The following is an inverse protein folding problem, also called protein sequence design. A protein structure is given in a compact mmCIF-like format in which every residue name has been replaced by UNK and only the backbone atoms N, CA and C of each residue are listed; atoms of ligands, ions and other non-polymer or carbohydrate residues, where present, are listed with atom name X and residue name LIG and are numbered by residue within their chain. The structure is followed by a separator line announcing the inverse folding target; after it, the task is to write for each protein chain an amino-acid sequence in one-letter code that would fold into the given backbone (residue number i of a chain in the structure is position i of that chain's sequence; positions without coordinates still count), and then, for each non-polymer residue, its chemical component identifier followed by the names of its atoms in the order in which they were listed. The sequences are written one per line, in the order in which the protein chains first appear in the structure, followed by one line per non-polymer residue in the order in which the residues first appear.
data_IF_174161146734
#
_entry.id   IF_174161146734
#
_cell.length_a   1.000
_cell.length_b   1.000
_cell.length_c   1.000
_cell.angle_alpha   90.00
_cell.angle_beta   90.00
_cell.angle_gamma   90.00
#
_symmetry.space_group_name_H-M   'P 1'
#
loop_
_entity.id
_entity.type
_entity.pdbx_description
1 polymer ?
#
# COMPACT_ATOMS: atom_id res chain seq x y z
N UNK A 1 21.14 -43.03 -7.07
CA UNK A 1 19.64 -42.76 -7.80
C UNK A 1 18.87 -43.81 -6.75
N UNK A 2 18.42 -43.86 -5.58
CA UNK A 2 17.45 -44.78 -5.22
C UNK A 2 16.29 -44.28 -5.36
N UNK A 3 15.02 -45.11 -5.85
CA UNK A 3 13.87 -45.41 -6.05
C UNK A 3 13.35 -46.45 -5.72
N UNK A 4 13.07 -46.52 -4.30
CA UNK A 4 11.96 -47.69 -4.09
C UNK A 4 11.23 -46.66 -2.68
N UNK A 5 9.75 -46.88 -2.42
CA UNK A 5 8.94 -47.71 -2.93
C UNK A 5 7.79 -47.75 -2.09
N UNK A 6 6.66 -46.63 -2.35
CA UNK A 6 5.14 -46.61 -1.58
C UNK A 6 4.71 -48.23 -1.30
N UNK A 7 4.46 -48.92 -0.38
CA UNK A 7 3.71 -49.91 -0.27
C UNK A 7 2.84 -49.18 0.77
N UNK A 8 1.36 -49.54 0.08
CA UNK A 8 -0.03 -49.05 0.67
C UNK A 8 -0.30 -50.71 1.00
N UNK A 9 -0.46 -50.98 2.20
CA UNK A 9 -0.94 -52.00 2.36
C UNK A 9 -2.23 -52.10 3.07
N UNK A 10 -3.48 -51.58 2.53
CA UNK A 10 -5.05 -51.86 2.82
C UNK A 10 -4.63 -53.82 3.39
N UNK A 11 -5.34 -53.43 5.21
CA UNK A 11 -6.14 -54.30 5.59
C UNK A 11 -7.54 -54.28 5.98
N UNK A 12 -8.44 -54.75 5.91
CA UNK A 12 -9.01 -55.80 5.48
C UNK A 12 -10.14 -56.19 6.83
N UNK A 13 -11.43 -55.98 6.17
CA UNK A 13 -12.66 -56.67 7.20
C UNK A 13 -12.80 -57.61 7.61
N UNK A 14 -12.61 -58.33 8.53
CA UNK A 14 -13.13 -59.91 8.99
C UNK A 14 -14.33 -59.48 9.43
N UNK A 15 -15.44 -59.90 9.13
CA UNK A 15 -16.67 -59.96 9.81
C UNK A 15 -16.24 -61.78 10.40
N UNK A 16 -16.75 -62.22 11.33
CA UNK A 16 -17.30 -63.36 11.62
C UNK A 16 -17.05 -63.57 13.26
N UNK A 17 -18.59 -63.78 13.48
CA UNK A 17 -18.92 -64.54 15.12
C UNK A 17 -19.91 -63.71 16.05
N UNK A 18 -21.21 -64.22 16.21
CA UNK A 18 -22.04 -64.60 16.77
C UNK A 18 -21.79 -65.12 18.23
N UNK A 19 -21.92 -64.74 19.33
CA UNK A 19 -22.40 -65.60 20.61
C UNK A 19 -22.30 -64.63 21.92
N UNK A 20 -23.24 -64.36 22.85
CA UNK A 20 -23.13 -63.90 24.23
C UNK A 20 -24.15 -63.00 24.87
N UNK A 21 -25.12 -63.58 25.06
CA UNK A 21 -25.71 -62.50 25.97
C UNK A 21 -25.62 -62.45 27.03
N UNK A 22 -25.02 -61.90 28.30
CA UNK A 22 -24.93 -61.58 29.49
C UNK A 22 -24.94 -60.05 30.02
N UNK A 23 -26.31 -60.09 30.34
CA UNK A 23 -26.53 -58.49 31.55
C UNK A 23 -25.30 -57.79 32.43
N UNK A 24 -24.86 -56.75 31.82
CA UNK A 24 -23.81 -56.10 32.34
C UNK A 24 -24.74 -54.73 32.96
N UNK A 25 -25.27 -55.07 33.82
CA UNK A 25 -25.71 -53.78 34.96
C UNK A 25 -24.66 -53.16 35.50
N UNK A 26 -24.29 -52.24 34.37
CA UNK A 26 -23.07 -51.48 35.18
C UNK A 26 -23.25 -50.45 35.66
N UNK A 27 -23.22 -50.23 36.77
CA UNK A 27 -22.82 -48.90 37.96
C UNK A 27 -23.08 -47.77 37.70
N UNK A 28 -24.02 -47.66 37.86
CA UNK A 28 -24.52 -46.31 37.25
C UNK A 28 -23.77 -44.43 38.18
N UNK A 29 -23.01 -45.13 38.45
CA UNK A 29 -22.29 -43.79 39.72
C UNK A 29 -20.81 -43.83 39.78
N UNK A 30 -19.79 -44.34 39.10
CA UNK A 30 -18.49 -44.06 38.15
C UNK A 30 -18.44 -43.80 37.66
N UNK A 31 -19.23 -43.93 36.35
CA UNK A 31 -19.48 -43.12 34.73
C UNK A 31 -19.34 -41.61 34.76
N UNK A 32 -20.53 -40.90 35.84
CA UNK A 32 -21.04 -39.61 35.47
C UNK A 32 -19.54 -38.83 35.90
N UNK A 33 -18.74 -39.33 36.96
CA UNK A 33 -17.37 -38.31 37.27
C UNK A 33 -16.41 -38.03 35.93
N UNK A 34 -16.19 -40.03 35.11
CA UNK A 34 -15.67 -39.94 34.45
C UNK A 34 -15.95 -39.84 32.60
N UNK A 35 -17.13 -39.53 32.83
CA UNK A 35 -18.50 -38.52 31.77
C UNK A 35 -18.27 -37.13 31.68
N UNK A 36 -18.28 -36.43 32.66
CA UNK A 36 -18.11 -35.14 32.95
C UNK A 36 -16.32 -34.54 32.73
N UNK A 37 -15.27 -35.51 32.82
CA UNK A 37 -13.81 -35.16 32.70
C UNK A 37 -13.96 -35.93 31.28
N UNK A 38 -14.39 -36.81 30.50
CA UNK A 38 -14.18 -36.46 29.27
C UNK A 38 -14.75 -36.22 28.31
N UNK A 39 -15.91 -35.37 28.63
CA UNK A 39 -16.71 -34.37 28.23
C UNK A 39 -15.89 -33.10 28.47
N UNK A 40 -15.11 -32.86 29.68
CA UNK A 40 -14.40 -31.97 29.93
C UNK A 40 -13.41 -31.59 29.02
N UNK A 41 -12.55 -32.71 28.55
CA UNK A 41 -11.82 -33.62 27.60
C UNK A 41 -11.45 -33.26 26.23
N UNK A 42 -13.07 -33.56 26.02
CA UNK A 42 -13.80 -33.09 24.84
C UNK A 42 -14.17 -31.97 24.56
N UNK A 43 -14.67 -31.28 25.74
CA UNK A 43 -14.59 -29.81 25.31
C UNK A 43 -13.13 -29.24 24.98
N UNK A 44 -12.37 -29.21 25.41
CA UNK A 44 -10.81 -29.08 25.55
C UNK A 44 -10.13 -29.54 24.25
N UNK A 45 -10.23 -29.90 23.60
CA UNK A 45 -10.08 -30.89 22.33
C UNK A 45 -10.96 -30.24 21.65
N UNK A 46 -12.52 -29.71 21.53
CA UNK A 46 -13.31 -29.49 20.42
C UNK A 46 -13.28 -28.00 20.16
N UNK A 47 -12.73 -26.81 21.65
CA UNK A 47 -11.83 -25.74 21.27
C UNK A 47 -10.50 -25.03 20.89
N UNK A 48 -10.32 -26.66 20.67
CA UNK A 48 -8.79 -26.69 20.15
C UNK A 48 -8.56 -26.81 18.55
N UNK A 49 -9.76 -26.37 18.33
CA UNK A 49 -9.68 -26.33 16.30
C UNK A 49 -8.78 -24.45 16.02
N UNK A 50 -8.90 -23.94 16.95
CA UNK A 50 -8.42 -22.68 16.56
C UNK A 50 -6.74 -22.49 17.54
N UNK A 51 -5.71 -21.98 16.77
CA UNK A 51 -4.22 -21.65 18.24
C UNK A 51 -5.23 -20.80 19.42
N UNK A 52 -5.12 -21.37 20.57
CA UNK A 52 -5.53 -20.64 21.74
C UNK A 52 -5.12 -19.41 22.09
N UNK A 53 -6.04 -18.48 22.32
CA UNK A 53 -5.99 -17.38 22.66
C UNK A 53 -5.20 -16.98 23.57
N UNK A 54 -3.97 -16.11 23.57
CA UNK A 54 -2.65 -16.01 24.73
C UNK A 54 -3.60 -15.79 26.36
N UNK A 55 -4.97 -15.73 26.59
CA UNK A 55 -5.41 -15.66 27.81
C UNK A 55 -6.12 -17.26 28.37
N UNK A 56 -6.02 -17.73 27.20
CA UNK A 56 -6.57 -19.08 27.30
C UNK A 56 -5.76 -19.91 27.83
N UNK A 57 -4.39 -20.23 26.86
CA UNK A 57 -2.94 -21.04 27.28
C UNK A 57 -2.76 -20.62 28.86
N UNK A 58 -2.92 -18.95 28.81
CA UNK A 58 -2.49 -18.72 30.69
C UNK A 58 -3.11 -19.07 31.63
N UNK A 59 -4.74 -18.87 31.44
CA UNK A 59 -5.80 -20.32 32.07
C UNK A 59 -5.63 -21.66 32.52
N UNK A 60 -4.71 -22.14 30.81
CA UNK A 60 -4.54 -23.42 31.26
C UNK A 60 -3.70 -23.66 31.97
N UNK A 61 -2.47 -22.66 31.86
CA UNK A 61 -1.14 -23.46 32.36
C UNK A 61 -1.58 -22.85 34.06
N UNK A 62 -2.68 -21.96 34.91
CA UNK A 62 -2.58 -21.59 36.11
C UNK A 62 -3.39 -23.13 36.34
N UNK A 63 -4.26 -23.45 35.85
CA UNK A 63 -4.82 -24.72 36.24
C UNK A 63 -3.50 -25.93 36.31
N UNK A 64 -3.02 -25.91 35.45
CA UNK A 64 -1.91 -27.26 35.32
C UNK A 64 -1.08 -26.85 36.61
N UNK A 65 -0.68 -25.54 36.89
CA UNK A 65 0.41 -25.39 37.82
C UNK A 65 -0.57 -25.71 39.47
N UNK A 66 -1.80 -25.60 39.52
CA UNK A 66 -2.86 -25.83 40.68
C UNK A 66 -2.93 -27.39 40.54
N UNK A 67 -2.93 -28.12 39.60
CA UNK A 67 -3.49 -29.62 39.90
C UNK A 67 -1.67 -30.29 39.85
N UNK A 68 -0.83 -29.55 39.35
CA UNK A 68 0.79 -30.28 39.85
C UNK A 68 0.75 -30.11 41.51
N UNK A 69 0.78 -29.03 41.32
CA UNK A 69 0.66 -29.11 42.96
C UNK A 69 0.07 -29.82 44.15
N UNK A 70 -1.65 -30.05 43.89
CA UNK A 70 -2.63 -31.02 44.35
C UNK A 70 -2.21 -32.33 43.97
N UNK A 71 -1.56 -32.90 43.11
CA UNK A 71 -0.85 -33.80 42.58
C UNK A 71 0.49 -34.32 43.83
N UNK A 72 1.15 -33.43 43.83
CA UNK A 72 2.22 -33.76 44.25
C UNK A 72 2.31 -33.67 46.23
N UNK A 73 0.67 -33.10 46.23
CA UNK A 73 0.60 -33.50 47.73
C UNK A 73 0.02 -34.84 47.68
N UNK A 74 -1.05 -35.86 46.67
CA UNK A 74 -1.22 -36.87 46.55
C UNK A 74 -0.06 -37.58 46.45
N UNK A 75 0.91 -37.28 46.14
CA UNK A 75 2.18 -37.92 45.82
C UNK A 75 2.92 -38.58 47.29
N UNK A 76 2.36 -37.55 48.38
CA UNK A 76 2.93 -38.14 49.76
C UNK A 76 2.09 -38.46 50.64
N UNK A 77 0.48 -38.04 50.46
CA UNK A 77 -0.52 -38.62 51.63
C UNK A 77 -0.82 -39.66 50.53
N UNK A 78 -0.30 -41.15 51.32
CA UNK A 78 -1.23 -42.11 51.41
C UNK A 78 -1.67 -42.28 52.39
N UNK A 79 -2.91 -43.71 53.07
CA UNK A 79 -3.04 -44.01 54.01
C UNK A 79 -2.70 -44.38 55.18
N UNK A 80 -1.76 -45.04 54.52
CA UNK A 80 -0.38 -45.87 55.51
C UNK A 80 0.17 -44.58 56.33
N UNK A 81 0.70 -43.54 55.42
CA UNK A 81 1.97 -42.48 55.90
C UNK A 81 0.77 -41.57 56.98
N UNK A 82 -0.26 -41.28 56.19
CA UNK A 82 -1.50 -40.79 57.18
C UNK A 82 -1.94 -41.05 58.46
N UNK A 83 -1.90 -42.55 58.78
CA UNK A 83 -2.30 -43.29 60.12
C UNK A 83 -0.67 -43.15 60.89
N UNK A 84 0.21 -42.79 60.63
CA UNK A 84 1.17 -42.36 61.49
C UNK A 84 0.55 -41.34 62.32
N UNK A 85 0.31 -40.46 62.22
CA UNK A 85 -0.18 -39.25 62.71
C UNK A 85 -1.23 -39.36 64.19
N UNK A 86 -1.82 -40.12 63.77
CA UNK A 86 -2.84 -40.94 65.23
C UNK A 86 -2.32 -41.05 66.12
N UNK A 87 -0.87 -41.78 66.20
CA UNK A 87 -0.21 -42.08 67.40
C UNK A 87 1.27 -41.55 66.78
N UNK A 88 1.69 -40.39 67.48
CA UNK A 88 2.99 -39.91 66.57
C UNK A 88 4.06 -40.49 67.71
N UNK A 89 3.44 -40.91 68.51
CA UNK A 89 4.46 -41.21 69.46
C UNK A 89 5.02 -42.99 68.90
N UNK A 90 3.98 -44.13 68.36
CA UNK A 90 4.26 -45.29 68.01
C UNK A 90 4.49 -45.00 66.30
N UNK A 91 4.15 -43.84 65.67
CA UNK A 91 4.49 -43.90 64.55
C UNK A 91 5.99 -43.25 64.09
N UNK A 92 6.68 -44.57 63.55
CA UNK A 92 7.94 -44.96 63.33
C UNK A 92 8.29 -43.36 62.60
N UNK A 93 7.86 -42.12 62.89
CA UNK A 93 8.42 -40.77 61.82
C UNK A 93 9.52 -40.39 62.62
N UNK A 94 10.13 -39.37 62.02
CA UNK A 94 11.27 -38.26 62.60
C UNK A 94 10.59 -37.42 63.74
N UNK A 95 11.72 -37.63 65.08
CA UNK A 95 10.49 -36.44 66.06
C UNK A 95 11.00 -35.21 65.75
N UNK A 96 12.19 -34.92 65.25
CA UNK A 96 12.71 -33.88 64.92
C UNK A 96 12.06 -33.12 63.69
N UNK A 97 12.03 -33.67 62.85
CA UNK A 97 10.86 -33.39 61.97
C UNK A 97 9.57 -32.92 61.93
N UNK A 98 8.90 -33.69 62.74
CA UNK A 98 7.70 -33.72 63.44
C UNK A 98 7.29 -31.93 64.14
N UNK A 99 8.03 -32.10 65.09
CA UNK A 99 8.44 -30.85 65.95
C UNK A 99 8.85 -29.49 64.86
N UNK A 100 9.03 -29.38 63.84
CA UNK A 100 9.14 -28.33 63.18
C UNK A 100 7.87 -28.10 62.01
N UNK A 101 6.82 -28.88 62.37
CA UNK A 101 5.86 -28.74 61.62
C UNK A 101 5.03 -27.66 62.79
N UNK A 102 4.24 -26.53 62.00
CA UNK A 102 3.45 -26.03 62.69
C UNK A 102 2.27 -26.37 63.81
N UNK A 103 1.85 -26.38 64.32
CA UNK A 103 0.74 -27.17 65.36
C UNK A 103 -0.64 -26.85 64.34
N UNK A 104 -0.83 -26.00 63.92
CA UNK A 104 -1.81 -26.42 62.27
C UNK A 104 -1.97 -27.24 61.55
N UNK A 105 -0.80 -27.92 61.16
CA UNK A 105 -0.39 -28.50 60.33
C UNK A 105 -0.61 -29.99 60.68
N UNK A 106 -0.22 -29.93 62.29
CA UNK A 106 -0.25 -30.98 63.33
C UNK A 106 -1.77 -31.27 63.12
N UNK A 107 -2.83 -30.34 63.55
CA UNK A 107 -3.97 -30.84 63.72
C UNK A 107 -4.95 -31.82 62.51
N UNK A 108 -4.55 -30.56 61.59
CA UNK A 108 -5.27 -30.86 60.17
C UNK A 108 -4.97 -32.78 59.80
N UNK A 109 -3.54 -33.08 60.27
CA UNK A 109 -2.75 -34.39 59.85
C UNK A 109 -3.89 -35.26 60.52
N UNK A 110 -3.93 -34.79 61.91
CA UNK A 110 -4.48 -35.93 63.24
C UNK A 110 -6.11 -35.74 62.56
N UNK A 111 -7.02 -34.70 62.50
CA UNK A 111 -8.01 -34.90 61.82
C UNK A 111 -8.28 -36.03 60.96
N UNK A 112 -7.39 -35.73 59.94
CA UNK A 112 -7.62 -36.76 58.67
C UNK A 112 -6.86 -37.66 58.94
N UNK A 113 -6.11 -38.17 59.98
CA UNK A 113 -5.72 -39.39 59.98
C UNK A 113 -7.19 -40.25 61.17
N UNK A 114 -7.46 -39.28 61.87
CA UNK A 114 -9.42 -39.96 62.44
C UNK A 114 -10.20 -40.13 61.60
N UNK A 115 -10.46 -39.16 60.93
CA UNK A 115 -11.55 -39.58 59.68
C UNK A 115 -11.01 -40.81 58.99
N UNK A 116 -10.10 -41.16 58.64
CA UNK A 116 -9.87 -42.53 57.65
C UNK A 116 -9.63 -43.21 58.72
N UNK A 117 -9.52 -43.71 59.72
CA UNK A 117 -9.11 -44.55 60.56
C UNK A 117 -10.94 -45.34 60.50
N UNK A 118 -12.20 -43.85 60.60
CA UNK A 118 -13.02 -43.88 60.91
C UNK A 118 -13.71 -44.47 59.40
N UNK A 119 -13.12 -44.56 58.69
CA UNK A 119 -13.44 -44.77 57.12
C UNK A 119 -13.05 -46.26 56.61
N UNK A 120 -11.94 -46.74 56.95
CA UNK A 120 -11.37 -47.82 56.92
C UNK A 120 -12.11 -49.12 57.25
N UNK A 121 -13.57 -49.17 57.91
CA UNK A 121 -14.53 -50.02 58.31
C UNK A 121 -15.02 -50.15 57.06
N UNK A 122 -15.29 -48.94 56.58
CA UNK A 122 -16.59 -48.80 55.21
C UNK A 122 -15.71 -49.42 53.91
N UNK A 123 -14.41 -49.15 53.63
CA UNK A 123 -14.06 -49.67 52.47
C UNK A 123 -14.20 -50.39 51.84
N UNK A 124 -14.82 -51.93 52.78
CA UNK A 124 -15.05 -53.09 52.44
C UNK A 124 -16.33 -53.09 52.01
N UNK A 125 -17.04 -52.35 52.45
CA UNK A 125 -18.76 -52.00 51.77
C UNK A 125 -18.81 -52.29 49.95
N UNK A 126 -17.81 -51.33 49.44
CA UNK A 126 -17.79 -51.71 48.20
C UNK A 126 -17.61 -52.84 47.32
N UNK A 127 -16.86 -53.61 48.51
CA UNK A 127 -16.66 -54.99 47.56
C UNK A 127 -18.24 -55.80 48.45
N UNK A 128 -18.96 -56.04 49.15
CA UNK A 128 -20.01 -56.93 49.55
C UNK A 128 -20.98 -56.12 48.69
N UNK A 129 -20.83 -54.78 47.75
CA UNK A 129 -21.95 -54.28 47.49
C UNK A 129 -21.64 -55.37 45.52
N UNK A 130 -20.51 -55.73 45.30
CA UNK A 130 -20.12 -56.35 44.26
C UNK A 130 -20.45 -58.03 44.27
N UNK A 131 -20.47 -58.60 45.44
CA UNK A 131 -20.61 -59.88 45.75
C UNK A 131 -22.46 -60.01 46.38
N UNK A 132 -23.39 -58.46 45.84
CA UNK A 132 -24.52 -58.55 45.85
C UNK A 132 -25.67 -58.96 47.54
N UNK A 133 -24.30 -59.11 48.44
CA UNK A 133 -25.08 -58.63 49.95
C UNK A 133 -25.61 -57.89 50.28
N UNK A 134 -26.24 -57.62 51.27
CA UNK A 134 -27.35 -56.77 51.67
C UNK A 134 -26.55 -56.02 52.49
N UNK A 135 -26.32 -54.53 51.87
CA UNK A 135 -25.85 -53.77 52.51
C UNK A 135 -26.80 -53.11 53.71
N UNK A 136 -26.74 -52.73 54.86
CA UNK A 136 -27.35 -52.08 55.83
C UNK A 136 -27.23 -50.69 55.68
N UNK A 137 -28.22 -49.92 54.40
CA UNK A 137 -28.88 -48.69 54.75
C UNK A 137 -28.43 -47.75 55.63
N UNK A 138 -27.66 -47.67 56.59
CA UNK A 138 -27.97 -46.89 57.96
C UNK A 138 -26.54 -46.60 57.40
N UNK A 139 -25.30 -48.07 57.03
CA UNK A 139 -24.09 -48.36 56.95
C UNK A 139 -23.86 -47.12 56.14
N UNK A 140 -24.62 -47.62 54.74
CA UNK A 140 -24.15 -46.52 53.85
C UNK A 140 -24.52 -45.40 53.48
N UNK A 141 -25.67 -44.84 54.40
CA UNK A 141 -25.77 -43.62 55.33
C UNK A 141 -24.66 -42.80 55.89
N UNK A 142 -23.75 -43.39 56.56
CA UNK A 142 -22.74 -43.25 57.41
C UNK A 142 -21.31 -43.19 56.64
N UNK A 143 -21.46 -44.03 56.00
CA UNK A 143 -19.84 -43.99 54.69
C UNK A 143 -20.01 -43.21 54.08
N UNK A 144 -20.95 -42.46 53.63
CA UNK A 144 -21.57 -41.09 52.78
C UNK A 144 -21.27 -40.04 53.41
N UNK A 145 -21.69 -40.02 54.50
CA UNK A 145 -21.40 -39.20 55.55
C UNK A 145 -19.82 -38.77 56.22
N UNK A 146 -19.22 -39.88 56.56
CA UNK A 146 -17.79 -39.84 56.54
C UNK A 146 -16.90 -39.61 55.62
N UNK A 147 -17.15 -39.87 54.16
CA UNK A 147 -17.08 -39.70 53.07
C UNK A 147 -16.78 -38.04 52.77
N UNK A 148 -17.85 -37.31 52.83
CA UNK A 148 -17.77 -35.85 52.57
C UNK A 148 -17.40 -35.27 53.85
N UNK A 149 -16.74 -35.60 55.04
CA UNK A 149 -15.84 -34.93 55.88
C UNK A 149 -14.15 -35.47 55.20
N UNK A 150 -14.45 -36.50 54.91
CA UNK A 150 -12.96 -37.00 54.85
C UNK A 150 -12.84 -35.98 53.44
N UNK A 151 -13.23 -36.02 53.09
CA UNK A 151 -13.02 -34.99 50.97
C UNK A 151 -13.22 -33.57 51.23
N UNK A 152 -13.68 -32.84 52.59
CA UNK A 152 -13.89 -31.94 53.05
C UNK A 152 -12.58 -31.32 53.94
N UNK A 153 -12.05 -32.58 54.91
CA UNK A 153 -10.79 -32.23 55.55
C UNK A 153 -9.07 -32.44 54.60
N UNK A 154 -9.18 -33.27 53.48
CA UNK A 154 -8.22 -33.60 53.06
C UNK A 154 -8.13 -32.31 52.12
N UNK A 155 -9.54 -31.83 51.33
CA UNK A 155 -9.38 -30.11 50.90
C UNK A 155 -9.01 -28.91 51.48
N UNK A 156 -8.99 -29.03 53.02
CA UNK A 156 -8.45 -28.26 53.87
C UNK A 156 -7.17 -28.22 53.93
N UNK A 157 -6.56 -29.64 53.70
CA UNK A 157 -5.48 -29.91 53.84
C UNK A 157 -4.81 -29.39 52.84
N UNK A 158 -5.51 -29.75 51.62
CA UNK A 158 -4.62 -29.13 50.51
C UNK A 158 -4.53 -27.51 49.97
N UNK A 159 -5.19 -27.15 51.14
CA UNK A 159 -5.44 -25.30 51.03
C UNK A 159 -3.79 -24.78 51.96
N UNK A 160 -4.07 -25.39 53.00
CA UNK A 160 -3.05 -25.46 53.93
C UNK A 160 -1.89 -25.17 53.69
N UNK A 161 -1.31 -26.31 52.98
CA UNK A 161 -0.07 -26.77 52.48
C UNK A 161 -0.20 -25.76 51.05
N UNK A 162 -0.94 -25.23 50.53
CA UNK A 162 -0.81 -24.38 49.69
C UNK A 162 0.18 -22.84 49.80
N UNK A 163 -0.81 -22.71 51.46
CA UNK A 163 -0.52 -21.17 51.89
C UNK A 163 0.98 -21.63 52.41
N UNK A 164 1.22 -22.64 52.96
CA UNK A 164 2.02 -23.24 53.84
C UNK A 164 3.34 -24.12 53.25
N UNK A 165 4.28 -23.75 52.58
CA UNK A 165 4.98 -24.68 51.82
C UNK A 165 5.86 -25.49 52.39
N UNK A 166 6.13 -24.31 53.47
CA UNK A 166 7.20 -24.95 54.67
C UNK A 166 6.94 -26.11 55.23
N UNK A 167 5.94 -26.09 55.28
CA UNK A 167 5.14 -27.60 55.88
C UNK A 167 4.84 -28.71 55.41
N UNK A 168 4.31 -28.34 54.24
CA UNK A 168 4.85 -29.70 52.93
C UNK A 168 6.17 -29.87 52.80
N UNK A 169 7.22 -29.27 52.80
CA UNK A 169 8.67 -29.86 52.70
C UNK A 169 9.13 -30.46 53.80
N UNK A 170 8.79 -30.28 54.77
CA UNK A 170 9.19 -31.54 55.99
C UNK A 170 8.58 -32.77 55.50
N UNK A 171 7.02 -32.29 55.24
CA UNK A 171 5.94 -33.80 54.65
C UNK A 171 7.03 -34.64 53.61
N UNK A 172 7.73 -33.69 52.66
CA UNK A 172 8.47 -34.42 51.59
C UNK A 172 9.53 -35.61 52.05
N UNK A 173 9.93 -34.50 53.11
CA UNK A 173 11.18 -35.38 54.22
C UNK A 173 11.02 -36.56 54.99
N UNK A 174 9.54 -36.43 55.94
CA UNK A 174 9.38 -37.25 56.56
C UNK A 174 8.78 -38.86 55.70
N UNK A 175 8.19 -38.36 54.57
CA UNK A 175 8.05 -39.80 53.52
C UNK A 175 8.91 -39.81 52.47
N UNK A 176 10.20 -40.58 52.38
CA UNK A 176 10.79 -41.00 51.30
C UNK A 176 10.46 -42.09 50.13
N UNK A 177 9.27 -42.68 50.49
CA UNK A 177 8.42 -43.60 49.30
C UNK A 177 7.42 -42.50 49.24
N UNK A 178 7.88 -42.56 47.47
CA UNK A 178 6.71 -42.04 46.71
C UNK A 178 5.50 -42.91 45.99
N UNK A 179 4.45 -42.48 45.81
CA UNK A 179 3.75 -43.35 44.88
C UNK A 179 4.08 -42.83 43.32
N UNK A 180 4.37 -44.16 42.62
CA UNK A 180 4.86 -44.17 41.49
C UNK A 180 4.03 -43.85 40.28
N UNK A 181 2.39 -44.30 40.51
CA UNK A 181 1.62 -44.07 39.49
C UNK A 181 1.13 -42.30 39.35
N UNK A 182 1.54 -41.84 40.73
CA UNK A 182 0.95 -40.32 40.60
C UNK A 182 2.32 -39.79 39.88
N UNK A 183 3.37 -40.43 39.95
CA UNK A 183 4.59 -40.01 39.06
C UNK A 183 4.79 -40.01 37.72
N UNK A 184 3.68 -40.29 37.46
CA UNK A 184 3.47 -40.83 35.44
C UNK A 184 2.30 -39.41 35.24
N UNK A 185 1.33 -39.36 36.10
CA UNK A 185 0.19 -38.41 35.82
C UNK A 185 1.10 -37.06 36.19
N UNK A 186 1.87 -36.71 36.54
CA UNK A 186 2.50 -35.41 36.96
C UNK A 186 3.46 -35.13 35.81
N UNK A 187 4.24 -36.21 35.24
CA UNK A 187 4.92 -36.03 33.97
C UNK A 187 4.11 -35.84 32.57
N UNK A 188 3.09 -35.81 32.75
CA UNK A 188 1.86 -35.87 31.83
C UNK A 188 2.05 -34.70 31.76
N UNK A 189 1.00 -33.99 33.28
CA UNK A 189 0.88 -32.51 33.35
C UNK A 189 2.16 -31.30 32.78
N UNK A 190 3.59 -31.97 33.27
CA UNK A 190 4.44 -31.12 33.20
C UNK A 190 4.40 -31.17 31.94
N UNK A 191 4.63 -32.21 30.78
CA UNK A 191 4.44 -32.35 29.40
C UNK A 191 3.74 -31.01 28.32
N UNK A 192 2.30 -31.21 29.09
CA UNK A 192 1.39 -30.46 28.74
C UNK A 192 1.58 -29.20 29.27
N UNK A 193 2.14 -28.35 30.10
CA UNK A 193 2.64 -27.05 30.80
C UNK A 193 3.95 -26.79 30.01
N UNK A 194 4.79 -27.56 29.51
CA UNK A 194 5.48 -27.31 28.64
C UNK A 194 5.16 -26.48 27.12
N UNK A 195 4.43 -27.60 26.64
CA UNK A 195 3.57 -27.14 25.12
C UNK A 195 2.98 -25.81 25.45
N UNK A 196 2.37 -25.99 26.42
CA UNK A 196 1.42 -24.47 26.17
C UNK A 196 2.07 -23.13 26.65
N UNK A 197 3.32 -23.13 27.43
CA UNK A 197 4.48 -22.72 27.23
C UNK A 197 5.48 -21.85 25.89
N UNK A 198 5.61 -22.98 25.69
CA UNK A 198 5.78 -23.06 24.23
C UNK A 198 5.43 -21.73 23.01
N UNK A 199 3.90 -22.33 23.30
CA UNK A 199 2.77 -21.72 22.13
C UNK A 199 3.14 -20.13 22.69
N UNK A 200 2.92 -20.05 24.06
CA UNK A 200 2.82 -18.45 24.42
C UNK A 200 3.85 -17.97 23.93
N UNK A 201 5.22 -18.49 24.23
CA UNK A 201 6.75 -17.97 23.57
C UNK A 201 6.13 -17.67 22.03
N UNK A 202 6.01 -18.65 21.11
CA UNK A 202 5.81 -18.11 19.73
C UNK A 202 4.69 -17.34 19.56
N UNK A 203 3.54 -16.98 20.60
CA UNK A 203 2.57 -16.24 20.08
C UNK A 203 3.27 -14.46 20.30
N UNK A 204 3.96 -14.41 21.21
CA UNK A 204 4.62 -13.29 21.54
C UNK A 204 6.14 -12.92 20.70
N UNK A 205 6.59 -14.18 20.20
CA UNK A 205 7.46 -13.63 18.88
C UNK A 205 6.66 -13.31 17.93
N UNK A 206 5.51 -13.76 17.60
CA UNK A 206 4.85 -13.51 16.53
C UNK A 206 4.17 -11.87 16.73
N UNK A 207 3.94 -11.69 17.90
CA UNK A 207 3.93 -10.13 17.93
C UNK A 207 4.67 -8.71 17.96
N UNK A 208 5.91 -9.44 18.12
CA UNK A 208 7.13 -8.45 17.93
C UNK A 208 7.58 -8.74 16.53
N UNK A 209 7.17 -9.58 15.78
CA UNK A 209 7.52 -9.61 14.49
C UNK A 209 6.43 -8.50 13.78
N UNK A 210 5.07 -9.06 13.95
CA UNK A 210 3.74 -7.83 13.52
C UNK A 210 4.42 -6.17 13.93
N UNK A 211 4.76 -6.23 15.39
CA UNK A 211 5.20 -4.62 15.63
C UNK A 211 6.05 -4.16 14.67
N UNK A 212 7.23 -4.90 14.61
CA UNK A 212 8.32 -5.02 13.47
C UNK A 212 7.77 -4.27 12.03
N UNK A 213 6.79 -5.28 11.53
CA UNK A 213 6.54 -4.84 10.05
C UNK A 213 5.47 -3.63 10.15
N UNK A 214 4.83 -3.72 11.47
CA UNK A 214 3.97 -2.25 11.45
C UNK A 214 5.25 -1.07 11.54
N UNK A 215 6.19 -0.91 12.00
CA UNK A 215 6.85 0.40 11.84
C UNK A 215 7.48 0.29 10.41
N UNK A 216 8.21 -0.51 9.64
CA UNK A 216 8.47 -0.54 9.15
C UNK A 216 7.79 -0.22 7.79
N UNK A 217 6.29 -0.88 7.69
CA UNK A 217 4.83 0.07 7.01
C UNK A 217 5.03 1.73 7.21
N UNK A 218 5.13 2.14 8.27
CA UNK A 218 5.16 3.43 9.28
C UNK A 218 6.15 4.41 8.01
N UNK A 219 7.51 3.79 8.24
CA UNK A 219 8.41 4.60 7.85
C UNK A 219 8.59 4.54 6.29
N UNK A 220 8.09 3.90 5.33
CA UNK A 220 7.90 3.59 4.15
C UNK A 220 6.64 4.68 3.92
N UNK A 221 5.39 4.63 4.94
CA UNK A 221 4.29 5.63 4.38
C UNK A 221 5.13 6.85 4.48
N UNK A 222 5.64 7.20 5.34
CA UNK A 222 6.44 8.89 5.67
C UNK A 222 7.19 8.90 4.72
N UNK A 223 8.31 7.93 4.33
CA UNK A 223 9.26 8.67 2.75
C UNK A 223 8.31 8.78 2.10
N UNK A 224 7.44 8.10 1.38
CA UNK A 224 6.45 8.42 0.17
C UNK A 224 5.66 9.57 0.85
N UNK A 225 5.51 10.13 1.62
CA UNK A 225 4.66 11.58 1.83
C UNK A 225 5.82 12.59 1.53
N UNK A 226 6.81 12.44 1.87
CA UNK A 226 7.93 13.37 1.83
C UNK A 226 7.93 12.78 0.18
N UNK A 227 8.43 12.23 -0.52
CA UNK A 227 8.41 12.33 -1.90
C UNK A 227 7.25 12.59 -2.75
N UNK A 228 5.81 12.58 -1.88
CA UNK A 228 4.94 13.22 -3.16
C UNK A 228 4.54 14.53 -3.09
N UNK A 229 5.11 14.87 -1.27
CA UNK A 229 5.31 16.53 -1.26
C UNK A 229 6.19 17.35 -1.98
N UNK A 230 7.90 16.25 -1.98
CA UNK A 230 8.94 17.49 -2.77
C UNK A 230 8.13 17.23 -4.26
N UNK A 231 7.43 15.89 -4.77
CA UNK A 231 7.51 16.19 -5.96
C UNK A 231 6.00 17.48 -6.70
N UNK A 232 5.13 17.58 -5.47
CA UNK A 232 3.89 18.09 -5.97
C UNK A 232 4.75 19.96 -5.78
N UNK A 233 5.79 20.53 -4.69
CA UNK A 233 6.26 21.63 -5.15
C UNK A 233 6.85 21.63 -6.82
N UNK A 234 7.92 20.73 -6.55
CA UNK A 234 8.72 20.40 -8.29
C UNK A 234 7.19 21.06 -8.99
N UNK A 235 6.19 20.21 -9.10
CA UNK A 235 5.41 20.42 -10.12
C UNK A 235 4.36 21.87 -10.38
N UNK A 236 4.37 22.46 -8.85
CA UNK A 236 3.67 23.97 -8.57
C UNK A 236 4.94 25.59 -9.07
N UNK A 237 6.56 24.42 -9.08
CA UNK A 237 7.44 25.49 -9.80
C UNK A 237 7.38 25.62 -11.43
N UNK A 238 7.65 24.15 -11.87
CA UNK A 238 7.09 24.20 -13.39
C UNK A 238 5.86 24.99 -13.81
N UNK A 239 4.95 24.77 -13.48
CA UNK A 239 3.82 25.30 -13.84
C UNK A 239 4.09 27.22 -13.59
N UNK A 240 4.38 27.46 -12.37
CA UNK A 240 4.81 28.61 -12.01
C UNK A 240 5.96 29.76 -13.81
N UNK A 241 7.02 28.91 -13.61
CA UNK A 241 7.96 28.88 -14.71
C UNK A 241 7.12 28.74 -15.88
N UNK A 242 6.00 27.88 -16.26
CA UNK A 242 5.70 27.99 -17.19
C UNK A 242 4.73 29.09 -17.67
N UNK A 243 3.99 29.16 -16.70
CA UNK A 243 3.19 30.79 -17.06
C UNK A 243 3.94 31.78 -17.24
N UNK A 244 5.21 32.14 -16.06
CA UNK A 244 6.08 32.91 -16.60
C UNK A 244 6.59 33.18 -18.32
N UNK A 245 7.02 32.40 -18.47
CA UNK A 245 7.78 32.00 -19.96
C UNK A 245 6.83 32.53 -20.91
N UNK A 246 5.37 31.60 -20.96
CA UNK A 246 4.35 32.54 -21.49
C UNK A 246 4.06 33.74 -21.55
N UNK A 247 4.19 34.32 -20.42
CA UNK A 247 3.78 35.88 -19.92
C UNK A 247 4.94 36.58 -20.78
N UNK A 248 5.86 36.39 -20.41
CA UNK A 248 6.94 36.90 -20.96
C UNK A 248 7.18 37.02 -22.86
N UNK A 249 7.36 35.63 -23.47
CA UNK A 249 6.75 35.69 -24.85
C UNK A 249 5.97 36.35 -25.38
N UNK A 250 4.54 36.54 -24.59
CA UNK A 250 3.61 37.28 -24.95
C UNK A 250 3.69 38.95 -25.38
N UNK A 251 4.77 39.26 -24.26
CA UNK A 251 4.98 40.80 -24.12
C UNK A 251 5.97 40.67 -25.22
N UNK A 252 6.88 39.70 -25.75
CA UNK A 252 8.09 39.84 -26.78
C UNK A 252 7.39 39.90 -27.71
N UNK A 253 5.66 38.90 -28.24
CA UNK A 253 5.29 39.36 -29.55
C UNK A 253 4.68 40.26 -29.50
N UNK A 254 3.70 41.17 -28.31
CA UNK A 254 3.24 42.34 -28.71
C UNK A 254 4.27 43.78 -28.58
N UNK A 255 5.39 43.34 -28.17
CA UNK A 255 6.46 44.32 -28.86
C UNK A 255 6.99 43.76 -30.19
N UNK A 256 7.21 42.88 -30.75
CA UNK A 256 7.23 42.83 -32.06
C UNK A 256 6.29 43.27 -33.13
N UNK A 257 5.27 43.23 -32.88
CA UNK A 257 3.90 43.26 -33.39
C UNK A 257 3.61 45.11 -33.58
N UNK A 258 3.90 45.69 -32.81
CA UNK A 258 4.07 46.87 -32.35
C UNK A 258 5.25 47.44 -33.57
N UNK A 259 6.44 46.94 -33.73
CA UNK A 259 7.62 47.39 -33.97
C UNK A 259 7.24 47.03 -35.74
N UNK A 260 6.76 46.07 -36.25
CA UNK A 260 6.42 46.17 -36.80
C UNK A 260 5.41 46.73 -37.78
N UNK A 261 4.28 47.37 -36.97
CA UNK A 261 3.72 47.98 -37.27
C UNK A 261 4.02 49.69 -37.54
N UNK A 262 4.92 49.88 -36.81
CA UNK A 262 5.39 51.04 -36.67
C UNK A 262 6.42 51.03 -38.23
N UNK A 263 7.29 50.30 -38.78
CA UNK A 263 7.93 50.43 -39.68
C UNK A 263 7.06 50.20 -40.83
N UNK A 264 5.82 49.56 -40.94
CA UNK A 264 5.13 49.60 -41.99
C UNK A 264 4.25 50.95 -41.95
N UNK A 265 4.26 51.75 -40.83
CA UNK A 265 3.39 53.13 -41.11
C UNK A 265 4.64 54.30 -41.75
N UNK A 266 6.04 53.88 -41.08
CA UNK A 266 6.44 54.42 -41.77
C UNK A 266 7.52 54.28 -43.29
N UNK A 267 7.31 52.97 -43.58
CA UNK A 267 7.02 52.69 -45.00
C UNK A 267 6.30 53.44 -46.02
N UNK A 268 4.66 53.51 -45.44
CA UNK A 268 3.78 54.17 -46.11
C UNK A 268 3.61 55.37 -45.92
N UNK A 269 4.73 56.48 -44.92
CA UNK A 269 4.57 57.50 -44.86
C UNK A 269 5.82 58.12 -45.80
N UNK A 270 7.22 57.14 -45.99
CA UNK A 270 7.47 57.40 -46.86
C UNK A 270 7.34 57.37 -48.70
N UNK A 271 6.34 56.65 -48.31
CA UNK A 271 5.81 56.17 -49.70
C UNK A 271 5.21 57.34 -50.58
N UNK A 272 4.45 57.94 -49.22
CA UNK A 272 3.24 58.91 -49.64
C UNK A 272 4.34 60.11 -50.05
N UNK A 273 5.74 60.43 -48.98
CA UNK A 273 6.47 61.50 -49.61
C UNK A 273 7.13 61.20 -50.52
N UNK A 274 7.81 59.91 -51.37
CA UNK A 274 7.80 59.92 -52.77
C UNK A 274 6.91 60.33 -53.44
N UNK A 275 5.72 59.56 -53.44
CA UNK A 275 4.96 60.16 -54.52
C UNK A 275 4.16 61.68 -54.93
N UNK A 276 4.31 62.29 -53.46
CA UNK A 276 4.13 63.86 -53.36
C UNK A 276 5.60 64.78 -54.37
N UNK A 277 6.51 63.98 -54.04
CA UNK A 277 8.13 64.49 -54.64
C UNK A 277 7.84 64.23 -56.12
N UNK A 278 7.61 63.10 -56.48
CA UNK A 278 7.35 62.98 -57.91
C UNK A 278 6.23 63.86 -58.40
N UNK A 279 4.93 63.58 -58.13
CA UNK A 279 3.79 64.79 -58.51
C UNK A 279 4.36 66.11 -58.51
N UNK A 280 5.13 66.46 -57.50
CA UNK A 280 5.98 68.54 -57.76
C UNK A 280 6.78 68.25 -58.79
N UNK A 281 7.68 67.14 -58.96
CA UNK A 281 8.89 66.68 -60.05
C UNK A 281 7.69 66.71 -61.52
N UNK A 282 6.78 66.11 -61.53
CA UNK A 282 6.29 66.05 -62.39
C UNK A 282 5.27 67.53 -63.65
N UNK A 283 4.98 68.04 -61.99
CA UNK A 283 4.00 69.49 -62.35
C UNK A 283 4.99 70.68 -62.55
N UNK A 284 6.19 70.66 -62.30
CA UNK A 284 7.23 71.82 -62.35
C UNK A 284 7.52 71.06 -63.95
N UNK A 285 7.98 69.87 -64.27
CA UNK A 285 9.08 69.72 -65.21
C UNK A 285 7.36 69.91 -66.59
N UNK A 286 6.11 69.75 -66.53
CA UNK A 286 4.88 70.07 -66.88
C UNK A 286 4.76 71.37 -67.23
N UNK A 287 4.82 72.54 -66.37
CA UNK A 287 4.80 73.80 -66.63
C UNK A 287 6.04 74.40 -67.36
N UNK A 288 7.55 73.89 -67.16
CA UNK A 288 8.88 74.01 -67.62
C UNK A 288 8.50 73.86 -69.71
N UNK A 289 8.18 72.83 -69.50
CA UNK A 289 7.36 72.35 -70.71
C UNK A 289 6.34 73.39 -71.31
N UNK A 290 5.16 73.77 -70.92
CA UNK A 290 4.60 74.53 -71.29
C UNK A 290 4.95 76.07 -71.63
N UNK A 291 6.38 76.64 -70.74
CA UNK A 291 6.83 77.73 -71.27
C UNK A 291 8.20 77.31 -72.12
N UNK A 292 8.66 76.32 -72.31
CA UNK A 292 9.40 76.13 -73.77
C UNK A 292 8.41 75.99 -74.64
N UNK A 293 7.06 75.58 -75.06
CA UNK A 293 6.44 75.23 -75.99
C UNK A 293 5.61 76.79 -76.56
N UNK A 294 5.25 77.65 -75.19
CA UNK A 294 5.15 79.17 -75.66
C UNK A 294 6.30 79.85 -76.37
N UNK A 295 7.19 79.65 -75.67
CA UNK A 295 8.61 80.33 -76.43
C UNK A 295 8.97 79.99 -77.47
N UNK A 296 8.69 78.38 -78.11
CA UNK A 296 8.89 77.69 -79.23
C UNK A 296 7.56 78.77 -80.20
N UNK A 297 6.45 78.68 -79.69
CA UNK A 297 5.18 79.23 -80.44
C UNK A 297 5.60 80.64 -81.00
N UNK A 298 6.09 81.43 -79.95
CA UNK A 298 6.64 82.52 -80.23
C UNK A 298 7.37 82.80 -80.95
N UNK A 299 8.79 82.19 -81.28
CA UNK A 299 9.82 81.87 -82.46
C UNK A 299 9.04 81.92 -83.68
N UNK A 300 8.20 80.69 -83.48
CA UNK A 300 7.55 80.37 -84.73
C UNK A 300 6.84 81.83 -85.57
N UNK A 301 5.98 82.29 -84.56
CA UNK A 301 4.99 83.48 -84.98
C UNK A 301 5.94 84.62 -85.35
N UNK A 302 7.43 84.92 -85.15
CA UNK A 302 8.00 85.73 -85.42
C UNK A 302 9.11 85.24 -86.53
N UNK A 303 9.16 84.21 -86.79
CA UNK A 303 9.83 83.81 -87.92
C UNK A 303 8.52 83.63 -89.29
N UNK A 304 7.71 83.60 -88.94
CA UNK A 304 6.33 83.59 -89.85
C UNK A 304 6.45 84.92 -90.51
N UNK A 305 6.56 86.06 -89.35
CA UNK A 305 6.47 87.15 -89.50
C UNK A 305 7.48 87.73 -90.37
N UNK A 306 8.55 87.13 -90.34
CA UNK A 306 10.29 87.85 -91.02
C UNK A 306 10.01 87.26 -92.59
N UNK A 307 9.43 86.01 -92.37
CA UNK A 307 8.73 85.59 -93.67
C UNK A 307 8.33 86.26 -94.52
N UNK A 308 7.01 86.57 -93.74
CA UNK A 308 5.88 87.69 -94.66
C UNK A 308 6.86 88.43 -95.02
N UNK A 309 7.31 89.44 -94.33
CA UNK A 309 8.35 90.23 -94.64
C UNK A 309 9.48 90.41 -95.78
N UNK A 310 9.95 89.38 -95.74
CA UNK A 310 10.39 88.79 -97.35
C UNK A 310 9.69 88.65 -98.38
N UNK A 311 8.87 87.93 -98.28
CA UNK A 311 7.78 88.05 -99.13
C UNK A 311 7.21 89.43 -99.54
N UNK A 312 7.12 89.97 -98.68
CA UNK A 312 6.78 91.36 -99.18
C UNK A 312 7.90 91.74 -99.92
N UNK A 313 8.77 92.05 -99.33
CA UNK A 313 10.42 92.68 -100.14
C UNK A 313 10.88 92.08 -101.74
N UNK A 314 10.07 90.25 -102.00
CA UNK A 314 10.08 89.89 -102.86
C UNK A 314 8.91 90.11 -104.34
N UNK A 315 8.04 90.97 -103.84
CA UNK A 315 6.74 91.13 -104.82
C UNK A 315 7.09 92.67 -105.57
N UNK A 316 8.22 92.63 -105.73
CA UNK A 316 8.45 93.58 -106.92
C UNK A 316 9.60 93.29 -107.82
N UNK A 317 9.69 91.97 -108.70
CA UNK A 317 10.24 92.25 -110.57
C UNK A 317 10.46 90.88 -110.88
N UNK A 318 8.53 90.91 -111.68
CA UNK A 318 9.42 90.44 -113.18
C UNK A 318 9.64 89.03 -113.17
N UNK A 319 8.57 88.23 -113.94
CA UNK A 319 8.18 87.12 -115.02
C UNK A 319 8.70 86.14 -115.58
N UNK A 320 7.98 85.42 -115.90
CA UNK A 320 7.72 83.35 -116.12
C UNK A 320 8.67 83.52 -117.13
N UNK A 321 8.86 82.50 -117.75
CA UNK A 321 8.75 81.60 -118.33
C UNK A 321 8.65 79.78 -118.21
N UNK A 322 7.52 79.24 -118.68
CA UNK A 322 7.25 77.77 -119.08
C UNK A 322 8.66 76.42 -119.23
N UNK A 323 8.20 75.82 -118.77
CA UNK A 323 8.26 74.34 -119.24
C UNK A 323 9.80 73.46 -119.27
N UNK A 324 9.65 71.77 -118.39
CA UNK A 324 10.02 71.04 -118.86
C UNK A 324 11.21 70.55 -117.26
N UNK A 325 10.84 70.14 -116.61
CA UNK A 325 11.77 68.53 -116.19
C UNK A 325 12.49 69.27 -115.25
N UNK A 326 13.10 68.29 -114.33
CA UNK A 326 12.82 66.50 -113.48
C UNK A 326 12.78 66.69 -111.76
N UNK A 327 12.93 68.29 -110.89
CA UNK A 327 12.71 68.42 -109.79
C UNK A 327 11.24 67.72 -108.85
N UNK A 328 10.46 67.03 -109.88
CA UNK A 328 9.49 66.28 -108.96
C UNK A 328 10.23 64.48 -108.42
N UNK A 329 11.33 64.49 -109.47
CA UNK A 329 11.26 62.95 -109.22
C UNK A 329 12.24 62.66 -107.78
N UNK A 330 12.99 63.94 -107.44
CA UNK A 330 14.27 64.29 -105.98
C UNK A 330 13.29 64.07 -105.01
N UNK A 331 11.94 65.03 -105.33
CA UNK A 331 10.88 65.33 -104.05
C UNK A 331 10.17 63.79 -103.71
N UNK A 332 9.64 62.77 -105.12
CA UNK A 332 9.35 61.69 -104.69
C UNK A 332 10.47 60.62 -103.79
N UNK A 333 11.64 60.74 -104.72
CA UNK A 333 12.35 59.61 -103.07
C UNK A 333 13.06 60.41 -102.23
N UNK A 334 12.96 61.25 -102.17
CA UNK A 334 13.06 62.08 -100.30
C UNK A 334 12.01 61.73 -99.37
N UNK A 335 10.67 61.75 -100.35
CA UNK A 335 9.54 61.35 -99.26
C UNK A 335 9.47 59.55 -98.88
N UNK A 336 9.76 58.35 -100.05
CA UNK A 336 10.28 57.24 -100.00
C UNK A 336 11.40 57.37 -99.42
N UNK A 337 12.35 57.80 -99.38
CA UNK A 337 13.42 57.27 -98.07
C UNK A 337 12.85 57.85 -96.91
N UNK A 338 12.37 58.85 -96.20
CA UNK A 338 11.94 58.93 -95.36
C UNK A 338 10.88 57.71 -94.90
N UNK A 339 9.81 57.00 -95.66
CA UNK A 339 9.11 56.30 -95.32
C UNK A 339 9.85 54.53 -94.77
N UNK A 340 11.18 54.21 -95.84
CA UNK A 340 11.48 53.31 -95.69
C UNK A 340 12.97 53.39 -94.52
N UNK A 341 12.92 54.53 -94.16
CA UNK A 341 13.86 54.32 -92.79
C UNK A 341 13.34 54.98 -91.30
N UNK A 342 11.87 55.58 -91.10
CA UNK A 342 11.75 56.15 -90.19
C UNK A 342 10.64 55.31 -89.54
N UNK A 343 9.72 54.01 -90.12
CA UNK A 343 9.12 53.19 -89.97
C UNK A 343 9.48 51.50 -89.08
N UNK A 344 10.82 51.15 -90.10
CA UNK A 344 12.02 50.34 -89.28
C UNK A 344 12.32 50.89 -87.65
N UNK A 345 12.59 51.73 -87.62
CA UNK A 345 13.48 52.78 -86.26
C UNK A 345 11.90 53.39 -85.54
N UNK A 346 10.74 53.34 -85.98
CA UNK A 346 9.46 53.27 -85.11
C UNK A 346 9.03 51.88 -84.52
N UNK A 347 9.65 50.44 -85.53
CA UNK A 347 9.15 49.05 -84.94
C UNK A 347 10.60 49.06 -84.13
N UNK A 348 11.75 49.15 -84.17
CA UNK A 348 12.78 48.99 -82.85
C UNK A 348 12.10 49.79 -81.97
N UNK A 349 11.80 50.95 -81.57
CA UNK A 349 11.21 51.50 -80.45
C UNK A 349 10.13 50.93 -79.62
N UNK A 350 9.35 50.67 -80.78
CA UNK A 350 7.93 49.80 -79.91
C UNK A 350 8.37 48.69 -79.11
N UNK A 351 9.48 47.64 -79.45
CA UNK A 351 9.98 46.37 -79.43
C UNK A 351 10.69 46.98 -78.27
N UNK A 352 11.53 47.66 -77.66
CA UNK A 352 12.55 48.34 -76.69
C UNK A 352 11.67 48.80 -75.43
N UNK A 353 10.53 49.47 -75.95
CA UNK A 353 9.39 50.10 -74.89
C UNK A 353 8.72 48.83 -74.53
N UNK A 354 8.37 47.86 -75.53
CA UNK A 354 7.40 46.21 -74.90
C UNK A 354 8.76 46.09 -73.73
N UNK A 355 9.98 45.62 -74.08
CA UNK A 355 11.16 44.51 -73.51
C UNK A 355 10.83 45.44 -72.20
N UNK A 356 10.85 46.50 -71.77
CA UNK A 356 11.29 47.34 -70.80
C UNK A 356 10.00 46.97 -69.89
N UNK A 357 8.61 46.75 -70.43
CA UNK A 357 7.65 46.35 -70.04
C UNK A 357 7.34 44.97 -69.47
N UNK A 358 7.86 44.26 -69.84
CA UNK A 358 8.28 42.94 -69.81
C UNK A 358 9.15 42.49 -68.61
N UNK A 359 10.24 43.58 -68.16
CA UNK A 359 11.26 43.27 -67.14
C UNK A 359 10.77 44.17 -65.96
N UNK A 360 9.91 44.90 -66.15
CA UNK A 360 9.12 45.19 -64.56
C UNK A 360 7.71 44.63 -64.16
#
# INVERSE_FOLDING_TARGET
MNKNSAFTRSFGQKESGIYGSETVTRVKGQNKIQDQHNELIKNIQSTNIGKPTIVEAQRILQIFEGLQFNLQIFQYFDSEFIGKFIDIQKGKLSKELIKQLSQEALEILKEQAEIEAKYKPFATLEQQREEDEEIDEDKLIEKNKIYKQLEKNFQNLTRFFKEHPEDFEIIRELKQNKNSEIKDLNNYIECWKIIYQKKLSTASEEQISQEIQTQNLKERIDRLKQRKESCEKDQRHLRADREQFQKEKKEEMEKLKAEIQEVKQNEIQDQRRLEEEIQQYLTQRGDEHKKKLAEYEKQKAAKEKEFLEEKKNYTHKIILPTENSPFLTEIILQTQMRTLVFLPLMDKLEREIIKIHLLL
#
